data_IF_298413100610
#
_entry.id   IF_298413100610
#
_cell.length_a   1.000
_cell.length_b   1.000
_cell.length_c   1.000
_cell.angle_alpha   90.00
_cell.angle_beta   90.00
_cell.angle_gamma   90.00
#
_symmetry.space_group_name_H-M   'P 1'
#
loop_
_entity.id
_entity.type
_entity.pdbx_description
1 polymer ?
#
# COMPACT_ATOMS: atom_id res chain seq x y z
N UNK A 1 7.64 -24.91 -15.13
CA UNK A 1 8.05 -23.49 -15.03
C UNK A 1 6.66 -22.51 -15.94
N UNK A 2 5.50 -22.57 -15.54
CA UNK A 2 4.19 -21.59 -16.23
C UNK A 2 4.54 -20.39 -16.25
N UNK A 3 4.69 -19.74 -17.25
CA UNK A 3 4.68 -18.32 -17.67
C UNK A 3 3.00 -18.06 -17.35
N UNK A 4 2.72 -17.87 -15.78
CA UNK A 4 1.50 -16.88 -15.64
C UNK A 4 1.36 -15.69 -15.88
N UNK A 5 0.97 -15.26 -17.24
CA UNK A 5 0.52 -14.27 -17.59
C UNK A 5 0.75 -13.28 -16.29
N UNK A 6 0.90 -11.92 -16.44
CA UNK A 6 0.69 -10.74 -15.42
C UNK A 6 -1.12 -10.76 -15.03
N UNK A 7 -1.83 -11.10 -16.17
CA UNK A 7 -2.89 -11.26 -16.23
C UNK A 7 -4.02 -12.33 -14.73
N UNK A 8 -2.90 -13.33 -14.60
CA UNK A 8 -3.45 -14.41 -13.62
C UNK A 8 -2.84 -13.74 -12.68
N UNK A 9 -2.22 -13.19 -12.48
CA UNK A 9 -0.93 -12.86 -11.11
C UNK A 9 -1.71 -11.64 -10.75
N UNK A 10 -2.81 -10.85 -11.30
CA UNK A 10 -3.77 -9.85 -11.25
C UNK A 10 -4.85 -10.54 -10.80
N UNK A 11 -5.13 -11.48 -11.08
CA UNK A 11 -6.75 -12.61 -10.56
C UNK A 11 -5.95 -13.16 -9.56
N UNK A 12 -5.30 -12.99 -8.97
CA UNK A 12 -5.13 -14.00 -7.73
C UNK A 12 -4.99 -12.97 -6.61
N UNK A 13 -4.82 -12.27 -6.54
CA UNK A 13 -4.87 -10.73 -6.25
C UNK A 13 -6.61 -10.74 -5.41
N UNK A 14 -7.08 -10.84 -4.24
CA UNK A 14 -8.84 -10.56 -3.78
C UNK A 14 -8.93 -9.30 -4.08
N UNK A 15 -9.41 -9.83 -4.56
CA UNK A 15 -10.46 -8.30 -5.59
C UNK A 15 -11.25 -8.10 -4.79
N UNK A 16 -11.68 -8.28 -3.13
CA UNK A 16 -12.05 -7.90 -2.14
C UNK A 16 -11.58 -7.34 -1.54
N UNK A 17 -9.96 -7.62 -1.18
CA UNK A 17 -8.99 -6.93 -0.17
C UNK A 17 -8.97 -5.30 -1.38
N UNK A 18 -8.59 -5.32 -1.93
CA UNK A 18 -8.55 -4.41 -2.99
C UNK A 18 -9.92 -3.09 -3.04
N UNK A 19 -10.87 -4.10 -3.34
CA UNK A 19 -12.31 -3.18 -3.00
C UNK A 19 -12.26 -2.47 -1.62
N UNK A 20 -12.27 -3.37 -0.35
CA UNK A 20 -12.49 -2.86 0.97
C UNK A 20 -11.37 -1.76 1.35
N UNK A 21 -10.04 -1.65 0.81
CA UNK A 21 -8.89 -0.24 0.48
C UNK A 21 -9.67 0.85 -0.21
N UNK A 22 -10.03 0.53 -1.20
CA UNK A 22 -10.59 2.09 -1.75
C UNK A 22 -11.74 2.47 -1.26
N UNK A 23 -12.38 1.25 -0.71
CA UNK A 23 -13.68 2.18 0.28
C UNK A 23 -13.66 2.89 1.36
N UNK A 24 -12.35 2.06 2.49
CA UNK A 24 -11.80 2.84 3.18
C UNK A 24 -11.63 4.25 2.71
N UNK A 25 -10.60 4.15 2.16
CA UNK A 25 -9.76 5.23 1.73
C UNK A 25 -11.08 6.35 1.28
N UNK A 26 -12.00 6.27 0.39
CA UNK A 26 -13.04 7.01 -0.06
C UNK A 26 -13.61 7.49 0.93
N UNK A 27 -13.91 6.84 2.01
CA UNK A 27 -14.79 6.63 3.61
C UNK A 27 -13.75 8.21 4.15
N UNK A 28 -12.38 8.17 3.81
CA UNK A 28 -11.67 8.68 4.96
C UNK A 28 -11.60 10.30 4.28
N UNK A 29 -11.11 9.68 2.67
CA UNK A 29 -11.31 11.46 2.34
C UNK A 29 -12.82 12.32 2.30
N UNK A 30 -14.02 11.42 2.37
CA UNK A 30 -15.19 12.35 2.68
C UNK A 30 -15.09 12.81 4.45
N UNK A 31 -14.67 12.04 5.09
CA UNK A 31 -14.57 12.35 6.43
C UNK A 31 -13.77 13.77 6.42
N UNK A 32 -12.39 13.90 6.06
CA UNK A 32 -11.51 14.84 5.77
C UNK A 32 -11.74 16.22 4.96
N UNK A 33 -13.11 15.38 3.97
CA UNK A 33 -13.78 16.78 3.41
C UNK A 33 -14.55 17.71 4.14
N UNK A 34 -15.60 16.61 5.07
CA UNK A 34 -16.38 16.85 5.95
C UNK A 34 -15.93 17.88 7.02
N UNK A 35 -15.03 17.51 7.91
CA UNK A 35 -14.25 17.94 9.07
C UNK A 35 -13.54 19.75 8.44
N UNK A 36 -13.25 19.85 7.03
CA UNK A 36 -12.52 20.85 6.15
C UNK A 36 -13.39 22.08 6.05
N UNK A 37 -15.20 21.70 6.37
CA UNK A 37 -15.83 22.53 6.05
C UNK A 37 -16.35 22.43 4.50
N UNK A 38 -15.98 21.89 3.83
CA UNK A 38 -15.79 22.10 1.82
C UNK A 38 -14.82 22.30 1.50
N UNK A 39 -13.36 22.73 1.97
CA UNK A 39 -12.91 22.87 1.17
C UNK A 39 -11.71 21.66 1.19
N UNK A 40 -10.97 21.12 -0.17
CA UNK A 40 -10.61 19.87 -0.23
C UNK A 40 -9.18 20.29 0.36
N UNK A 41 -8.56 21.32 0.49
CA UNK A 41 -7.52 22.02 1.08
C UNK A 41 -7.16 22.25 2.21
N UNK A 42 -6.78 21.75 3.16
CA UNK A 42 -5.02 20.77 3.29
C UNK A 42 -5.07 19.48 3.36
N UNK A 43 -6.28 19.10 3.74
CA UNK A 43 -5.96 17.73 4.63
C UNK A 43 -6.73 16.47 3.72
N UNK A 44 -7.60 16.92 2.53
CA UNK A 44 -7.80 15.99 1.76
C UNK A 44 -6.47 15.34 0.71
N UNK A 45 -6.26 16.55 0.10
CA UNK A 45 -5.08 16.63 -0.64
C UNK A 45 -3.59 15.81 -0.15
N UNK A 46 -3.53 15.70 1.16
CA UNK A 46 -2.06 15.31 2.03
C UNK A 46 -2.73 13.75 1.87
N UNK A 47 -3.88 13.59 2.22
CA UNK A 47 -4.24 12.52 1.99
C UNK A 47 -3.86 11.13 1.19
N UNK A 48 -4.77 11.78 -0.09
CA UNK A 48 -4.61 11.86 -1.90
C UNK A 48 -3.27 11.18 -2.13
N UNK A 49 -2.06 12.49 -1.85
CA UNK A 49 -0.87 12.28 -2.33
C UNK A 49 -0.51 11.09 -1.35
N UNK A 50 -0.87 10.47 -0.29
CA UNK A 50 0.15 9.72 0.18
C UNK A 50 -0.66 8.01 0.29
N UNK A 51 -1.87 7.98 -0.07
CA UNK A 51 -2.46 7.18 -1.21
C UNK A 51 -2.54 6.45 -2.37
N UNK A 52 -1.96 7.58 -3.11
CA UNK A 52 -1.10 7.46 -4.57
C UNK A 52 0.21 6.54 -4.31
N UNK A 53 1.12 7.40 -3.43
CA UNK A 53 2.49 7.04 -3.29
C UNK A 53 1.85 5.32 -2.43
N UNK A 54 1.36 4.70 -1.29
CA UNK A 54 1.06 3.61 -0.65
C UNK A 54 0.07 2.55 -2.12
N UNK A 55 -0.35 3.29 -3.13
CA UNK A 55 -1.08 1.90 -3.63
C UNK A 55 -0.20 2.37 -5.16
N UNK A 56 1.23 3.00 -5.37
CA UNK A 56 1.99 3.08 -6.19
C UNK A 56 2.65 1.92 -5.47
N UNK A 57 3.13 1.31 -4.07
CA UNK A 57 4.13 1.00 -3.62
C UNK A 57 3.41 -0.28 -3.19
N UNK A 58 2.22 -0.80 -3.24
CA UNK A 58 1.44 -2.15 -3.17
C UNK A 58 1.57 -3.08 -4.41
N UNK A 59 1.48 -2.03 -5.51
CA UNK A 59 1.26 -2.72 -7.15
C UNK A 59 2.71 -3.13 -7.48
N UNK A 60 3.54 -2.48 -7.05
CA UNK A 60 5.42 -2.77 -7.21
C UNK A 60 5.00 -3.94 -6.29
N UNK A 61 4.96 -4.48 -5.04
CA UNK A 61 5.32 -4.85 -4.13
C UNK A 61 4.87 -6.25 -4.75
N UNK A 62 3.13 -6.19 -5.13
CA UNK A 62 2.61 -7.54 -5.50
C UNK A 62 3.40 -7.81 -7.20
N UNK A 63 3.55 -7.33 -8.14
CA UNK A 63 4.44 -7.69 -9.15
C UNK A 63 6.03 -8.18 -8.98
N UNK A 64 6.54 -8.20 -7.88
CA UNK A 64 7.98 -8.55 -7.62
C UNK A 64 7.09 -10.19 -7.24
N UNK A 65 8.32 -11.13 -7.57
CA UNK A 65 7.94 -12.32 -6.88
C UNK A 65 8.43 -12.82 -5.10
N UNK A 66 7.38 -13.25 -4.83
CA UNK A 66 7.28 -13.70 -3.53
C UNK A 66 8.79 -14.47 -2.88
N UNK A 67 9.65 -15.22 -4.01
CA UNK A 67 10.47 -15.38 -3.35
C UNK A 67 11.56 -14.51 -3.16
N UNK A 68 11.64 -13.69 -3.85
CA UNK A 68 12.57 -12.31 -3.68
C UNK A 68 12.11 -11.98 -2.34
N UNK A 69 11.13 -11.56 -1.84
CA UNK A 69 10.25 -11.42 -0.59
C UNK A 69 10.87 -12.17 0.19
N UNK A 70 10.92 -13.46 0.65
CA UNK A 70 11.08 -14.50 1.24
C UNK A 70 12.59 -14.76 1.89
N UNK A 71 13.22 -14.45 0.87
CA UNK A 71 14.97 -14.86 1.01
C UNK A 71 15.23 -12.94 1.58
N UNK A 72 14.71 -12.08 0.68
CA UNK A 72 15.37 -10.80 1.96
C UNK A 72 14.56 -10.49 3.16
N UNK A 73 13.45 -11.03 3.39
CA UNK A 73 12.62 -11.14 5.02
C UNK A 73 13.78 -11.01 6.24
N UNK A 74 14.48 -12.26 6.31
CA UNK A 74 15.43 -12.55 7.32
C UNK A 74 16.36 -11.01 7.74
N UNK A 75 16.68 -10.05 6.22
CA UNK A 75 17.67 -9.29 6.51
C UNK A 75 16.87 -7.70 6.47
N UNK A 76 15.79 -7.49 5.90
CA UNK A 76 14.60 -6.74 6.55
C UNK A 76 14.13 -6.69 7.78
N UNK A 77 14.32 -7.83 8.28
CA UNK A 77 13.85 -8.14 9.96
C UNK A 77 14.64 -7.38 10.64
N UNK A 78 16.16 -8.00 10.44
CA UNK A 78 17.37 -7.45 11.37
C UNK A 78 17.96 -6.14 10.75
N UNK A 79 17.69 -5.57 9.62
CA UNK A 79 17.66 -4.13 9.74
C UNK A 79 16.57 -3.33 10.50
N UNK A 80 15.23 -3.61 10.48
CA UNK A 80 14.42 -3.08 11.16
C UNK A 80 14.59 -2.84 12.93
N UNK A 81 15.25 -4.03 13.07
CA UNK A 81 15.46 -4.31 14.66
C UNK A 81 16.83 -3.23 14.66
N UNK A 82 17.84 -3.25 13.81
CA UNK A 82 18.91 -2.38 14.07
C UNK A 82 18.39 -0.79 13.88
N UNK A 83 17.72 -0.59 13.05
CA UNK A 83 17.17 0.76 12.73
C UNK A 83 16.55 0.93 14.16
N UNK A 84 15.61 0.33 15.16
CA UNK A 84 14.88 0.75 16.10
C UNK A 84 15.96 0.65 17.57
N UNK A 85 17.12 0.01 17.59
CA UNK A 85 18.24 0.51 18.21
C UNK A 85 19.17 1.50 18.48
N UNK A 86 18.96 1.81 16.70
CA UNK A 86 19.52 2.90 16.51
C UNK A 86 18.74 4.39 16.95
N UNK A 87 17.91 4.25 17.33
CA UNK A 87 16.30 5.70 17.16
C UNK A 87 16.12 5.84 18.72
N UNK A 88 16.66 4.74 19.35
CA UNK A 88 16.82 4.71 20.78
C UNK A 88 17.93 5.27 21.80
#
# INVERSE_FOLDING_TARGET
MRFATIIEKVRVIESHLLLSIIVVVFVGLAALYSAAGGTISPWASKQFMRFMVGLSLMIVIALVDIRFWRTYSYGLYFASLLLLVFVE
#
